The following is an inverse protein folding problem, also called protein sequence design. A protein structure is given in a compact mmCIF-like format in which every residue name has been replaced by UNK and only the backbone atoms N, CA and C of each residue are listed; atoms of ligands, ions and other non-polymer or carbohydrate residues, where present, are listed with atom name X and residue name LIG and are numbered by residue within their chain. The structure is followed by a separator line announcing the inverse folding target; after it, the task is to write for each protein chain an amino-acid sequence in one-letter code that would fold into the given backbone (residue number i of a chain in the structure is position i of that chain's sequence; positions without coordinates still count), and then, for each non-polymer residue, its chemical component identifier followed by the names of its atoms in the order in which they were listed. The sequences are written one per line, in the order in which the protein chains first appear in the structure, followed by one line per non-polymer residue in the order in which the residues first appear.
data_IF_940325157037
#
_entry.id   IF_940325157037
#
_cell.length_a   1.000
_cell.length_b   1.000
_cell.length_c   1.000
_cell.angle_alpha   90.00
_cell.angle_beta   90.00
_cell.angle_gamma   90.00
#
_symmetry.space_group_name_H-M   'P 1'
#
loop_
_entity.id
_entity.type
_entity.pdbx_description
1 polymer ?
#
# COMPACT_ATOMS: atom_id res chain seq x y z
N UNK A 1 13.02 -1.01 17.68
CA UNK A 1 12.30 0.00 17.05
C UNK A 1 12.09 -0.64 15.54
N UNK A 2 11.12 -1.08 14.72
CA UNK A 2 10.69 -1.30 14.03
C UNK A 2 11.32 0.20 13.28
N UNK A 3 12.14 -0.04 11.89
CA UNK A 3 11.85 1.54 11.07
C UNK A 3 10.58 1.53 9.57
N UNK A 4 9.86 1.82 10.71
CA UNK A 4 8.01 1.92 9.96
C UNK A 4 8.13 2.80 8.29
N UNK A 5 9.22 2.17 7.66
CA UNK A 5 9.73 2.92 6.40
C UNK A 5 10.01 1.70 5.74
N UNK A 6 9.62 2.13 3.55
CA UNK A 6 10.40 1.50 3.35
C UNK A 6 11.48 1.43 2.41
N UNK A 7 12.64 0.31 2.39
CA UNK A 7 14.03 0.86 2.65
C UNK A 7 14.10 0.15 0.94
N UNK A 8 14.39 0.96 -0.24
CA UNK A 8 14.96 0.45 -1.54
C UNK A 8 16.03 0.91 -1.72
N UNK A 9 16.68 -0.11 -2.69
CA UNK A 9 18.10 -0.32 -3.48
C UNK A 9 18.20 0.49 -4.42
N UNK A 10 17.99 1.85 -4.77
CA UNK A 10 18.64 2.08 -6.24
C UNK A 10 19.90 2.24 -6.95
N UNK A 11 19.83 2.02 -8.55
CA UNK A 11 20.90 1.89 -9.20
C UNK A 11 21.05 2.43 -10.19
N UNK A 12 22.26 2.95 -10.61
CA UNK A 12 22.32 3.89 -11.67
C UNK A 12 22.18 3.07 -13.31
N UNK A 13 21.26 3.29 -13.84
CA UNK A 13 21.35 2.73 -15.01
C UNK A 13 22.48 3.08 -16.07
N UNK A 14 23.21 4.03 -16.15
CA UNK A 14 23.73 4.89 -17.25
C UNK A 14 25.28 3.64 -16.52
N UNK A 15 26.00 4.27 -15.43
CA UNK A 15 27.09 3.31 -15.38
C UNK A 15 27.04 1.81 -15.02
N UNK A 16 25.60 1.43 -15.07
CA UNK A 16 25.42 -0.59 -15.02
C UNK A 16 25.48 -0.79 -16.25
N UNK A 17 24.84 0.23 -17.35
CA UNK A 17 25.35 -0.09 -18.73
C UNK A 17 26.76 -0.35 -19.41
N UNK A 18 27.77 0.35 -18.52
CA UNK A 18 28.77 0.96 -18.87
C UNK A 18 30.35 -0.66 -17.71
N UNK A 19 29.36 -0.97 -16.80
CA UNK A 19 29.62 -2.70 -16.51
C UNK A 19 30.25 -2.02 -15.08
N UNK A 20 29.59 -1.16 -14.32
CA UNK A 20 30.14 0.07 -12.98
C UNK A 20 28.47 -0.33 -12.21
N UNK A 21 28.41 -1.72 -10.81
CA UNK A 21 27.64 -1.19 -10.25
C UNK A 21 27.98 0.40 -9.34
N UNK A 22 26.86 1.00 -9.65
CA UNK A 22 26.66 2.81 -8.59
C UNK A 22 25.53 2.66 -8.32
N UNK A 23 25.15 2.30 -7.01
CA UNK A 23 23.82 1.91 -6.24
C UNK A 23 23.94 2.71 -4.85
N UNK A 24 22.55 2.85 -3.84
CA UNK A 24 22.77 2.77 -2.73
C UNK A 24 21.41 2.13 -1.76
N UNK A 25 20.74 1.58 -0.71
CA UNK A 25 19.85 1.86 0.19
C UNK A 25 19.84 3.10 0.73
N UNK A 26 17.69 3.29 0.59
CA UNK A 26 17.65 4.39 1.16
C UNK A 26 16.40 4.28 1.81
N UNK A 27 15.93 4.34 3.02
CA UNK A 27 14.64 4.14 4.08
C UNK A 27 13.80 5.29 3.54
N UNK A 28 13.02 5.07 3.13
CA UNK A 28 11.76 6.52 3.01
C UNK A 28 10.75 6.18 4.06
N UNK A 29 9.75 7.05 4.54
CA UNK A 29 9.97 8.69 3.87
C UNK A 29 11.28 9.28 4.22
N UNK A 30 11.63 10.26 3.84
CA UNK A 30 13.24 11.18 3.81
C UNK A 30 12.84 12.58 3.28
N UNK A 31 13.41 13.63 3.64
CA UNK A 31 13.18 15.26 3.11
C UNK A 31 13.54 14.84 2.12
N UNK A 32 12.57 15.67 0.74
CA UNK A 32 13.04 15.76 -0.61
C UNK A 32 14.71 16.33 -0.83
N UNK A 33 15.33 17.12 -0.34
CA UNK A 33 16.41 17.80 -0.27
C UNK A 33 17.57 16.08 0.47
N UNK A 34 17.23 15.37 1.29
CA UNK A 34 17.89 14.34 1.52
C UNK A 34 18.01 13.02 0.26
N UNK A 35 16.56 12.99 -0.27
CA UNK A 35 16.27 11.97 -1.24
C UNK A 35 17.41 12.47 -2.50
N UNK A 36 17.78 13.85 -3.03
CA UNK A 36 18.64 15.03 -3.84
C UNK A 36 20.02 14.19 -3.36
N UNK A 37 20.38 14.76 -2.61
CA UNK A 37 21.34 14.04 -2.24
C UNK A 37 21.78 12.79 -2.05
N UNK A 38 20.67 11.85 -1.90
CA UNK A 38 21.11 10.80 -2.07
C UNK A 38 21.49 10.20 -3.62
N UNK A 39 20.46 10.58 -4.92
CA UNK A 39 20.33 10.49 -6.00
C UNK A 39 21.82 11.32 -6.64
N UNK A 40 22.02 12.45 -6.08
CA UNK A 40 23.40 13.09 -6.57
C UNK A 40 24.54 12.01 -6.36
N UNK A 41 24.60 12.13 -4.65
CA UNK A 41 26.77 11.94 -4.12
C UNK A 41 26.49 10.03 -3.99
N UNK A 42 24.96 9.46 -4.14
CA UNK A 42 25.46 7.59 -3.78
C UNK A 42 24.92 7.22 -5.15
N UNK A 43 24.07 7.42 -5.50
CA UNK A 43 23.21 6.61 -7.02
C UNK A 43 24.18 7.79 -7.86
N UNK A 44 24.90 8.92 -7.87
CA UNK A 44 25.63 9.09 -8.87
C UNK A 44 24.85 9.42 -10.30
N UNK A 45 23.42 9.62 -10.10
CA UNK A 45 23.21 10.18 -11.08
C UNK A 45 23.67 11.95 -11.68
N UNK A 46 23.29 12.41 -12.67
CA UNK A 46 23.94 14.03 -13.03
C UNK A 46 24.91 14.22 -12.68
N UNK A 47 25.97 13.58 -12.21
CA UNK A 47 27.59 13.61 -12.89
C UNK A 47 27.10 12.93 -14.33
N UNK A 48 28.24 14.20 -15.11
CA UNK A 48 28.12 13.71 -16.38
C UNK A 48 27.50 13.04 -17.00
N UNK A 49 25.80 13.03 -17.12
CA UNK A 49 24.83 13.29 -18.08
C UNK A 49 24.31 11.81 -17.87
N UNK A 50 24.27 11.36 -16.75
CA UNK A 50 23.41 10.07 -16.48
C UNK A 50 22.13 10.38 -15.62
N UNK A 51 20.96 10.69 -16.46
CA UNK A 51 19.82 11.05 -15.62
C UNK A 51 18.84 9.65 -14.99
N UNK A 52 19.31 8.22 -15.30
CA UNK A 52 18.49 7.51 -15.18
C UNK A 52 18.90 6.16 -14.12
N UNK A 53 17.89 6.01 -13.23
CA UNK A 53 18.05 4.97 -11.77
C UNK A 53 17.23 4.14 -12.45
N UNK A 54 17.05 3.05 -11.45
CA UNK A 54 16.07 1.76 -11.39
C UNK A 54 16.19 1.45 -9.99
N UNK A 55 14.76 0.77 -9.62
CA UNK A 55 14.81 0.40 -8.20
C UNK A 55 15.18 -1.34 -8.84
N UNK A 56 16.02 -1.89 -7.82
CA UNK A 56 16.52 -3.28 -8.22
C UNK A 56 16.03 -4.25 -6.78
N UNK A 57 15.66 -3.91 -5.77
CA UNK A 57 15.31 -4.77 -4.31
C UNK A 57 14.42 -3.71 -2.96
N UNK A 58 14.11 -4.14 -2.64
CA UNK A 58 13.14 -3.42 -1.68
C UNK A 58 12.84 -4.20 -0.23
N UNK A 59 12.45 -3.42 0.60
CA UNK A 59 12.65 -4.14 1.73
C UNK A 59 11.64 -3.24 2.69
N UNK A 60 10.59 -3.94 3.64
CA UNK A 60 10.01 -3.07 4.13
C UNK A 60 9.21 -3.80 5.21
N UNK A 61 8.93 -3.14 6.20
CA UNK A 61 7.09 -4.04 7.11
C UNK A 61 6.07 -3.51 7.15
N UNK A 62 4.69 -3.40 7.55
CA UNK A 62 3.52 -2.63 8.44
C UNK A 62 2.53 -2.35 7.21
N UNK A 63 2.55 -0.62 6.96
CA UNK A 63 1.75 -0.11 6.14
C UNK A 63 2.50 0.39 5.07
N UNK A 64 3.71 0.46 5.01
CA UNK A 64 4.46 0.23 4.19
C UNK A 64 4.85 -0.50 3.19
N UNK A 65 4.82 -1.73 3.73
CA UNK A 65 4.56 -3.40 3.29
C UNK A 65 3.76 -3.80 2.81
N UNK A 66 2.82 -2.84 1.59
CA UNK A 66 1.71 -3.36 1.40
C UNK A 66 1.97 -4.09 0.23
N UNK A 67 0.79 -5.27 0.07
CA UNK A 67 1.50 -6.88 -0.40
C UNK A 67 0.46 -6.73 -2.03
N UNK A 68 -0.42 -5.62 -2.31
CA UNK A 68 -0.76 -5.14 -3.59
C UNK A 68 -0.16 -3.76 -4.24
N UNK A 69 1.05 -2.95 -3.04
CA UNK A 69 1.66 -2.39 -3.92
C UNK A 69 2.97 -2.53 -4.68
N UNK A 70 2.96 -1.98 -5.71
CA UNK A 70 3.70 -2.27 -6.92
C UNK A 70 5.14 -1.48 -7.04
N UNK A 71 6.29 -1.73 -6.39
CA UNK A 71 7.55 -1.34 -5.95
C UNK A 71 8.24 -1.68 -7.10
N UNK A 72 8.60 -1.66 -8.69
CA UNK A 72 9.51 -2.21 -9.46
C UNK A 72 10.29 -1.11 -9.80
N UNK A 73 10.98 -1.11 -10.60
CA UNK A 73 11.98 -0.45 -11.82
C UNK A 73 11.96 0.90 -12.24
N UNK A 74 10.36 0.61 -12.43
CA UNK A 74 9.52 1.95 -12.69
C UNK A 74 8.86 2.29 -11.97
N UNK A 75 9.17 2.04 -10.66
CA UNK A 75 8.97 3.56 -9.67
C UNK A 75 9.29 4.33 -10.10
N UNK A 76 8.63 5.87 -9.67
CA UNK A 76 9.05 7.16 -9.45
C UNK A 76 9.21 7.19 -7.66
N UNK A 77 11.23 7.06 -7.79
CA UNK A 77 11.44 7.33 -6.32
C UNK A 77 10.43 8.52 -5.24
N UNK A 78 10.54 9.51 -6.09
CA UNK A 78 9.38 10.81 -5.01
C UNK A 78 8.76 10.40 -4.60
N UNK A 79 7.64 9.83 -5.56
CA UNK A 79 6.78 9.24 -5.48
C UNK A 79 6.03 8.53 -4.70
N UNK A 80 7.33 7.39 -4.68
CA UNK A 80 7.59 6.67 -3.67
C UNK A 80 7.75 6.82 -2.48
N UNK A 81 8.60 8.21 -2.56
CA UNK A 81 8.93 9.11 -0.64
C UNK A 81 7.55 9.57 -0.07
N UNK A 82 6.50 10.23 -1.31
CA UNK A 82 5.38 11.33 -1.14
C UNK A 82 4.58 10.00 -0.14
N UNK A 83 4.24 8.64 -1.00
CA UNK A 83 3.60 7.66 -0.49
C UNK A 83 4.01 7.16 0.89
N UNK A 84 5.00 6.62 0.68
CA UNK A 84 5.62 6.45 2.19
C UNK A 84 5.44 7.46 3.39
N UNK A 85 5.81 8.57 3.25
CA UNK A 85 4.90 9.61 4.13
C UNK A 85 3.80 10.03 4.18
N UNK A 86 2.67 9.64 3.28
CA UNK A 86 1.14 9.73 4.12
C UNK A 86 1.04 8.29 4.72
N UNK A 87 1.76 7.66 3.99
CA UNK A 87 1.00 5.85 4.63
C UNK A 87 1.78 6.02 6.10
N UNK A 88 3.02 6.43 6.00
CA UNK A 88 3.25 6.42 7.86
C UNK A 88 2.63 7.34 8.94
N UNK A 89 1.70 8.07 8.20
CA UNK A 89 0.94 9.19 9.33
C UNK A 89 -0.09 8.01 9.40
N UNK A 90 -0.45 6.96 8.57
CA UNK A 90 -2.03 6.48 9.16
C UNK A 90 -1.48 5.00 10.30
N UNK A 91 -2.38 4.61 10.66
CA UNK A 91 -2.72 3.68 11.71
C UNK A 91 -2.26 2.20 11.29
N UNK A 92 -1.59 1.32 11.52
CA UNK A 92 -1.21 0.08 11.22
C UNK A 92 -2.52 -0.85 10.98
N UNK A 93 -3.29 -0.08 11.27
CA UNK A 93 -4.96 -1.09 11.04
C UNK A 93 -5.56 -0.88 9.53
N UNK A 94 -5.28 0.39 9.09
CA UNK A 94 -5.82 0.35 7.47
C UNK A 94 -5.16 0.05 6.55
N UNK A 95 -3.74 -0.80 6.72
CA UNK A 95 -3.11 -1.60 5.60
C UNK A 95 -4.41 -3.09 4.94
N UNK A 96 -4.79 -3.77 5.61
CA UNK A 96 -5.80 -4.17 4.84
C UNK A 96 -6.52 -4.04 4.32
N UNK A 97 -7.26 -2.29 4.88
CA UNK A 97 -7.74 -1.68 3.91
C UNK A 97 -8.11 -1.05 2.45
N UNK A 98 -6.73 -0.59 3.13
CA UNK A 98 -6.17 -0.14 1.53
C UNK A 98 -5.64 -1.50 0.80
N UNK A 99 -5.27 -2.50 1.02
CA UNK A 99 -4.95 -3.58 0.15
C UNK A 99 -5.85 -4.19 -0.86
N UNK A 100 -7.53 -3.88 0.02
CA UNK A 100 -8.24 -4.51 -0.38
C UNK A 100 -9.00 -3.13 -1.59
N UNK A 101 -8.97 -1.73 -1.19
CA UNK A 101 -9.56 -1.06 -1.74
C UNK A 101 -8.91 -1.06 -3.21
N UNK A 102 -7.56 -0.93 -2.92
CA UNK A 102 -7.05 -0.69 -4.52
C UNK A 102 -6.63 -2.16 -5.30
N UNK A 103 -7.27 -3.57 -4.69
CA UNK A 103 -7.67 -4.54 -5.72
C UNK A 103 -9.21 -4.30 -5.98
N UNK A 104 -10.16 -3.57 -5.28
CA UNK A 104 -11.10 -3.89 -6.21
C UNK A 104 -11.26 -2.31 -7.43
N UNK A 105 -10.18 -1.21 -6.87
CA UNK A 105 -10.27 -0.04 -7.96
C UNK A 105 -8.91 -0.44 -9.21
N UNK A 106 -8.34 -1.84 -9.30
CA UNK A 106 -7.00 -2.32 -9.83
C UNK A 106 -6.44 -1.24 -10.01
N UNK A 107 -5.50 -1.05 -8.93
CA UNK A 107 -4.43 -0.01 -8.25
C UNK A 107 -3.37 -0.92 -7.89
N UNK A 108 -2.43 -0.15 -8.08
CA UNK A 108 -1.29 -0.57 -7.67
C UNK A 108 0.35 0.12 -7.57
N UNK A 109 0.07 1.22 -8.23
CA UNK A 109 1.08 2.39 -7.81
C UNK A 109 0.80 3.11 -6.66
N UNK A 110 2.21 3.62 -6.60
CA UNK A 110 2.46 4.19 -4.79
C UNK A 110 1.37 5.68 -4.74
N UNK A 111 1.08 6.46 -5.29
CA UNK A 111 0.69 7.40 -5.29
C UNK A 111 -0.98 7.10 -5.24
N UNK A 112 -1.72 5.87 -6.06
CA UNK A 112 -2.79 4.95 -5.59
C UNK A 112 -2.69 5.24 -4.11
N UNK A 113 -2.22 4.28 -3.71
CA UNK A 113 -2.37 4.02 -2.11
C UNK A 113 -2.30 5.02 -1.42
N UNK A 114 -1.52 6.67 -1.99
CA UNK A 114 -1.59 7.52 -1.13
C UNK A 114 -2.78 8.02 -1.24
N UNK A 115 -3.61 8.25 -2.17
CA UNK A 115 -4.49 8.74 -2.33
C UNK A 115 -5.80 7.67 -1.55
N UNK A 116 -5.65 7.17 -1.89
CA UNK A 116 -6.67 6.07 -0.79
C UNK A 116 -6.61 6.14 0.75
N UNK A 117 -4.99 6.38 1.11
CA UNK A 117 -4.99 6.39 2.48
C UNK A 117 -5.61 7.50 2.92
N UNK A 118 -5.30 8.71 2.50
CA UNK A 118 -6.16 10.15 2.88
C UNK A 118 -7.84 10.03 2.72
N UNK A 119 -8.26 8.45 2.24
CA UNK A 119 -9.33 8.52 1.59
C UNK A 119 -9.96 7.19 2.77
N UNK A 120 -8.79 7.04 3.69
CA UNK A 120 -9.40 5.45 4.33
C UNK A 120 -10.62 5.74 4.84
N UNK A 121 -11.35 6.86 5.40
CA UNK A 121 -12.47 6.59 6.20
C UNK A 121 -13.77 6.69 5.29
N UNK A 122 -13.45 6.51 3.85
CA UNK A 122 -14.73 6.23 2.59
C UNK A 122 -14.57 5.04 2.18
N UNK A 123 -13.88 4.36 2.81
CA UNK A 123 -13.71 2.67 2.42
C UNK A 123 -15.27 1.86 3.09
N UNK A 124 -15.37 1.13 2.46
CA UNK A 124 -16.71 0.69 2.84
C UNK A 124 -16.45 -0.95 4.02
N UNK A 125 -15.71 -0.31 4.86
CA UNK A 125 -15.46 -1.69 5.57
C UNK A 125 -16.08 -1.18 7.05
N UNK A 126 -16.31 -2.31 7.98
CA UNK A 126 -16.86 -2.45 8.95
C UNK A 126 -16.25 -3.65 10.01
N UNK A 127 -15.78 -3.22 11.02
CA UNK A 127 -15.57 -4.02 12.43
C UNK A 127 -16.30 -4.74 12.44
N UNK A 128 -16.31 -6.10 12.80
CA UNK A 128 -17.20 -6.71 13.84
C UNK A 128 -17.92 -6.46 14.82
N UNK A 129 -19.08 -6.41 14.80
CA UNK A 129 -20.15 -6.24 15.98
C UNK A 129 -20.46 -7.29 17.05
N UNK A 130 -19.65 -8.27 17.40
CA UNK A 130 -19.79 -9.51 18.26
C UNK A 130 -19.70 -9.73 19.77
N UNK A 131 -20.09 -10.43 20.49
CA UNK A 131 -20.01 -10.06 21.70
C UNK A 131 -18.33 -10.60 22.16
N UNK A 132 -17.91 -10.86 23.20
CA UNK A 132 -16.86 -10.46 22.83
C UNK A 132 -16.08 -12.48 23.05
N UNK A 133 -17.43 -13.04 23.42
CA UNK A 133 -17.02 -14.42 23.70
C UNK A 133 -16.81 -14.99 22.33
N UNK A 134 -17.42 -14.63 21.57
CA UNK A 134 -16.98 -14.96 19.74
C UNK A 134 -15.80 -15.17 19.19
N UNK A 135 -14.57 -14.34 20.01
CA UNK A 135 -13.20 -14.37 19.55
C UNK A 135 -12.45 -15.74 18.49
N UNK A 136 -13.26 -16.98 18.97
CA UNK A 136 -12.87 -17.92 18.35
C UNK A 136 -14.33 -18.63 17.18
N UNK A 137 -14.97 -17.85 16.86
CA UNK A 137 -15.91 -18.14 15.82
C UNK A 137 -15.25 -18.55 14.79
N UNK A 138 -16.11 -18.46 13.59
CA UNK A 138 -16.07 -18.52 12.24
C UNK A 138 -16.11 -16.67 11.68
N UNK A 139 -15.53 -16.09 10.99
CA UNK A 139 -15.61 -15.16 10.12
C UNK A 139 -17.51 -14.38 10.05
N UNK A 140 -17.88 -15.78 9.20
CA UNK A 140 -19.16 -16.04 9.13
C UNK A 140 -20.14 -15.87 9.97
N UNK A 141 -19.76 -16.64 11.03
CA UNK A 141 -20.59 -16.21 12.45
C UNK A 141 -20.49 -15.11 13.58
N UNK A 142 -19.22 -14.22 13.28
CA UNK A 142 -19.00 -13.09 13.62
C UNK A 142 -19.84 -11.92 12.98
N UNK A 143 -20.13 -12.39 11.72
CA UNK A 143 -20.24 -11.31 10.65
C UNK A 143 -22.53 -11.26 10.71
N UNK A 144 -22.87 -12.76 11.05
CA UNK A 144 -23.98 -12.75 11.23
C UNK A 144 -24.62 -11.83 12.84
N UNK A 145 -23.56 -11.90 13.79
CA UNK A 145 -23.53 -11.37 14.71
C UNK A 145 -24.00 -9.45 14.35
N UNK A 146 -23.23 -8.98 13.68
CA UNK A 146 -22.87 -7.68 13.18
C UNK A 146 -24.52 -7.05 12.07
N UNK A 147 -24.86 -8.44 11.55
CA UNK A 147 -25.99 -8.00 11.05
C UNK A 147 -27.42 -8.00 12.13
N UNK A 148 -26.89 -8.38 13.21
CA UNK A 148 -28.47 -8.73 13.91
C UNK A 148 -28.31 -7.64 14.57
N UNK A 149 -27.19 -6.36 14.74
CA UNK A 149 -27.38 -5.06 15.00
C UNK A 149 -28.46 -4.38 14.39
N UNK A 150 -28.81 -4.88 13.20
CA UNK A 150 -29.89 -3.71 12.41
C UNK A 150 -30.64 -4.56 11.85
N UNK A 151 -30.67 -6.22 11.73
CA UNK A 151 -31.67 -6.75 11.79
C UNK A 151 -32.69 -7.37 13.20
N UNK A 152 -33.65 -6.68 13.38
CA UNK A 152 -34.28 -6.95 14.60
C UNK A 152 -34.78 -8.55 15.01
N UNK A 153 -35.18 -8.94 13.58
CA UNK A 153 -35.75 -10.05 13.54
C UNK A 153 -34.90 -11.13 14.06
N UNK A 154 -33.80 -11.26 13.14
CA UNK A 154 -32.06 -11.67 13.41
C UNK A 154 -32.11 -11.42 14.94
N UNK A 155 -31.83 -10.44 15.52
CA UNK A 155 -31.39 -10.17 16.97
C UNK A 155 -32.63 -10.76 17.88
N UNK A 156 -34.04 -10.78 17.95
CA UNK A 156 -34.71 -11.67 18.56
C UNK A 156 -34.56 -13.09 18.06
N UNK A 157 -34.15 -13.64 17.25
CA UNK A 157 -33.89 -15.00 16.98
C UNK A 157 -32.83 -15.46 18.11
N UNK A 158 -31.78 -14.94 17.78
CA UNK A 158 -30.74 -14.92 18.29
C UNK A 158 -30.43 -15.06 19.80
N UNK A 159 -31.29 -13.98 20.53
CA UNK A 159 -31.89 -13.87 21.95
C UNK A 159 -32.78 -14.89 22.40
N UNK A 160 -33.39 -15.72 21.50
CA UNK A 160 -34.64 -16.27 21.59
C UNK A 160 -34.04 -17.96 22.89
N UNK A 161 -34.91 -18.63 22.72
CA UNK A 161 -34.52 -19.52 23.16
C UNK A 161 -34.42 -21.14 22.89
N UNK A 162 -34.20 -20.64 21.36
CA UNK A 162 -33.41 -21.38 20.81
C UNK A 162 -31.95 -20.86 19.92
N UNK A 163 -31.76 -19.77 20.23
CA UNK A 163 -30.60 -18.96 19.83
C UNK A 163 -29.12 -19.78 19.58
N UNK A 164 -28.88 -20.64 20.83
CA UNK A 164 -27.64 -22.05 20.69
C UNK A 164 -27.74 -22.90 20.14
N UNK A 165 -28.83 -22.96 19.29
CA UNK A 165 -29.05 -23.98 18.37
C UNK A 165 -29.50 -23.29 16.99
N UNK A 166 -29.20 -22.43 16.63
CA UNK A 166 -28.49 -21.35 15.19
C UNK A 166 -27.63 -21.90 14.96
N UNK A 167 -27.46 -22.20 13.82
CA UNK A 167 -26.20 -22.22 13.04
C UNK A 167 -25.90 -20.97 12.84
N UNK A 168 -24.89 -19.99 13.04
CA UNK A 168 -25.05 -18.80 12.62
C UNK A 168 -23.85 -18.50 11.54
N UNK A 169 -23.07 -19.45 11.01
CA UNK A 169 -21.81 -19.29 10.26
C UNK A 169 -22.59 -20.05 9.26
N UNK A 170 -23.82 -20.50 9.09
CA UNK A 170 -24.26 -21.00 7.77
C UNK A 170 -25.29 -19.58 7.27
N UNK A 171 -25.55 -19.06 8.97
CA UNK A 171 -26.74 -17.44 8.50
C UNK A 171 -25.90 -16.43 8.01
N UNK A 172 -24.49 -16.53 8.46
CA UNK A 172 -23.75 -15.17 8.03
C UNK A 172 -22.95 -15.21 6.63
N UNK A 173 -22.74 -16.88 6.55
CA UNK A 173 -22.16 -17.52 4.89
C UNK A 173 -23.98 -16.72 4.05
N UNK A 174 -24.82 -17.17 3.94
CA UNK A 174 -25.80 -16.53 3.06
C UNK A 174 -25.90 -15.48 3.76
N UNK A 175 -25.88 -14.56 4.10
CA UNK A 175 -26.54 -13.21 4.31
C UNK A 175 -24.76 -11.82 3.70
N UNK A 176 -23.69 -13.19 3.65
CA UNK A 176 -22.58 -12.10 2.89
C UNK A 176 -22.39 -12.05 1.77
N UNK A 177 -23.22 -12.27 0.80
CA UNK A 177 -23.14 -12.61 -0.67
C UNK A 177 -22.05 -11.56 -1.45
N UNK A 178 -22.52 -10.23 -0.60
CA UNK A 178 -21.70 -9.05 -1.50
C UNK A 178 -20.86 -8.49 0.03
N UNK A 179 -20.40 -9.56 0.17
CA UNK A 179 -19.00 -8.88 1.48
C UNK A 179 -18.17 -9.63 1.25
N UNK A 180 -16.86 -9.09 1.52
CA UNK A 180 -15.41 -10.00 1.97
C UNK A 180 -15.44 -9.78 3.56
N UNK A 181 -15.08 -10.90 4.09
CA UNK A 181 -14.94 -11.07 5.40
C UNK A 181 -13.84 -10.88 5.49
N UNK A 182 -12.92 -10.78 6.59
CA UNK A 182 -11.63 -10.56 6.96
C UNK A 182 -11.19 -10.88 8.52
N UNK A 183 -10.35 -11.12 9.09
CA UNK A 183 -9.99 -11.48 10.57
C UNK A 183 -10.60 -10.07 11.38
N UNK A 184 -10.36 -9.10 10.96
CA UNK A 184 -10.27 -7.74 11.40
C UNK A 184 -12.24 -7.13 11.12
N UNK A 185 -12.71 -7.52 10.42
CA UNK A 185 -13.41 -7.18 9.63
C UNK A 185 -14.47 -7.42 8.14
N UNK A 186 -15.23 -7.08 7.67
CA UNK A 186 -15.67 -7.11 6.65
C UNK A 186 -15.93 -5.87 5.82
N UNK A 187 -15.88 -6.16 4.44
CA UNK A 187 -15.96 -4.87 2.96
C UNK A 187 -17.34 -5.35 2.48
N UNK A 188 -18.01 -4.50 2.04
CA UNK A 188 -19.03 -4.05 1.83
C UNK A 188 -19.13 -4.07 0.02
N UNK A 189 -19.32 -4.74 -0.56
CA UNK A 189 -18.70 -4.90 -2.23
C UNK A 189 -20.01 -4.33 -2.28
N UNK A 190 -20.79 -4.19 -2.41
CA UNK A 190 -22.04 -3.60 -2.95
C UNK A 190 -21.82 -2.02 -3.26
N UNK A 191 -20.90 -1.70 -1.85
CA UNK A 191 -20.70 -0.27 -2.23
C UNK A 191 -19.86 0.29 -3.14
N UNK A 192 -19.83 1.72 -3.51
CA UNK A 192 -18.49 2.05 -4.31
C UNK A 192 -17.27 2.25 -3.46
N UNK A 193 -16.29 1.82 -3.87
CA UNK A 193 -14.65 2.50 -3.41
C UNK A 193 -14.05 3.93 -4.25
N UNK A 194 -13.56 4.46 -2.74
CA UNK A 194 -12.56 5.73 -3.02
C UNK A 194 -12.07 5.56 -4.27
N UNK A 195 -11.90 6.96 -5.02
CA UNK A 195 -11.32 6.86 -6.52
C UNK A 195 -9.61 7.19 -5.80
N UNK A 196 -9.21 6.02 -6.48
CA UNK A 196 -7.45 6.38 -6.45
C UNK A 196 -6.72 7.50 -7.07
N UNK A 197 -7.16 8.05 -8.21
CA UNK A 197 -6.76 8.69 -8.95
C UNK A 197 -7.34 10.61 -8.14
N UNK A 198 -8.49 10.76 -7.21
CA UNK A 198 -8.89 11.56 -6.40
C UNK A 198 -8.26 12.63 -6.24
N UNK A 199 -7.03 12.68 -5.85
CA UNK A 199 -5.83 13.83 -5.82
C UNK A 199 -5.12 13.81 -6.96
N UNK A 200 -4.91 14.94 -7.29
CA UNK A 200 -3.76 15.10 -8.51
C UNK A 200 -2.35 14.95 -7.85
N UNK A 201 -1.23 14.75 -8.35
CA UNK A 201 0.06 14.59 -7.99
C UNK A 201 0.76 15.60 -7.14
N UNK A 202 0.79 16.89 -7.71
CA UNK A 202 0.92 18.16 -6.66
C UNK A 202 0.41 18.03 -5.45
N UNK A 203 -1.82 17.81 -5.39
CA UNK A 203 -2.15 17.92 -3.81
C UNK A 203 -1.61 17.00 -3.32
N UNK A 204 -1.00 15.45 -3.60
CA UNK A 204 -0.39 14.39 -2.95
C UNK A 204 1.08 14.98 -2.21
N UNK A 205 1.81 15.78 -3.18
CA UNK A 205 2.89 16.06 -2.60
C UNK A 205 2.94 17.47 -1.17
N UNK A 206 1.82 18.25 -1.48
CA UNK A 206 1.69 19.34 -0.57
C UNK A 206 1.00 18.66 0.73
N UNK A 207 0.09 17.24 0.80
CA UNK A 207 -0.81 16.22 1.91
C UNK A 207 0.64 15.85 2.50
N UNK A 208 2.04 15.36 1.65
CA UNK A 208 3.17 14.94 2.19
C UNK A 208 3.54 15.96 2.69
N UNK A 209 3.87 17.71 2.59
CA UNK A 209 4.70 18.62 3.10
C UNK A 209 6.00 18.71 2.12
N UNK A 210 6.04 18.19 1.30
CA UNK A 210 7.04 18.19 0.27
C UNK A 210 6.52 19.18 -0.90
N UNK A 211 7.57 19.88 -1.94
CA UNK A 211 7.56 20.27 -3.22
C UNK A 211 7.66 19.44 -4.09
N UNK A 212 7.11 19.32 -5.41
CA UNK A 212 6.84 18.68 -6.53
C UNK A 212 8.58 18.92 -6.96
N UNK A 213 8.88 17.82 -7.69
CA UNK A 213 10.61 18.45 -8.27
C UNK A 213 10.41 18.92 -9.32
N UNK A 214 11.55 19.95 -9.23
CA UNK A 214 10.64 21.51 -10.03
C UNK A 214 10.12 22.33 -10.31
N UNK A 215 9.63 22.48 -9.15
CA UNK A 215 8.69 23.48 -8.72
C UNK A 215 8.89 24.62 -8.15
N UNK A 216 10.61 24.77 -7.65
CA UNK A 216 11.06 25.77 -7.46
C UNK A 216 12.17 26.69 -7.89
N UNK A 217 11.96 26.13 -9.27
CA UNK A 217 13.07 26.53 -10.67
C UNK A 217 14.65 25.51 -11.06
N UNK A 218 15.08 25.14 -9.80
CA UNK A 218 15.86 24.19 -10.19
C UNK A 218 15.64 23.20 -10.51
N UNK A 219 15.93 22.68 -12.15
CA UNK A 219 15.51 21.05 -13.05
C UNK A 219 16.27 20.11 -12.03
N UNK A 220 15.20 19.44 -11.08
CA UNK A 220 15.24 18.06 -10.48
C UNK A 220 15.61 17.33 -12.24
N UNK A 221 16.42 17.50 -12.68
CA UNK A 221 16.86 16.69 -14.01
C UNK A 221 16.89 15.11 -14.13
N UNK A 222 16.38 14.39 -13.14
CA UNK A 222 16.43 12.83 -12.88
C UNK A 222 14.82 11.76 -13.19
N UNK A 223 15.20 11.21 -13.98
CA UNK A 223 14.10 10.77 -14.52
C UNK A 223 14.38 9.28 -14.28
N UNK A 224 13.51 8.55 -14.37
CA UNK A 224 13.68 6.61 -14.54
C UNK A 224 13.43 6.65 -15.77
N UNK A 225 14.58 5.54 -16.12
CA UNK A 225 14.69 4.83 -17.04
C UNK A 225 14.10 3.92 -17.36
N UNK A 226 13.78 3.35 -18.93
CA UNK A 226 12.74 2.02 -19.14
C UNK A 226 13.88 1.14 -19.81
N UNK A 227 14.02 0.12 -18.70
CA UNK A 227 15.08 -1.13 -19.65
C UNK A 227 14.21 -1.57 -20.62
N UNK A 228 13.77 -0.86 -21.65
CA UNK A 228 13.64 -2.02 -22.82
C UNK A 228 14.66 -1.94 -23.79
N UNK A 229 15.27 -3.12 -22.77
CA UNK A 229 16.18 -4.08 -23.71
C UNK A 229 17.54 -4.32 -23.40
N UNK A 230 17.37 -5.58 -22.67
CA UNK A 230 18.56 -6.72 -22.24
C UNK A 230 18.12 -7.53 -21.62
N UNK A 231 18.10 -8.70 -21.99
CA UNK A 231 18.15 -10.02 -20.74
C UNK A 231 18.87 -9.59 -19.87
N UNK A 232 18.21 -9.57 -18.67
CA UNK A 232 18.91 -9.91 -17.56
C UNK A 232 19.91 -10.82 -17.08
N UNK A 233 21.12 -11.45 -16.93
CA UNK A 233 21.82 -12.41 -17.16
C UNK A 233 21.27 -12.93 -15.47
N UNK A 234 20.63 -14.18 -15.83
CA UNK A 234 20.41 -15.08 -14.01
C UNK A 234 21.64 -15.59 -13.55
N UNK A 235 21.39 -14.71 -12.19
CA UNK A 235 22.73 -14.91 -11.35
C UNK A 235 22.36 -16.18 -10.63
N UNK A 236 22.92 -17.30 -11.66
CA UNK A 236 22.89 -18.70 -11.17
C UNK A 236 23.74 -18.09 -9.91
N UNK A 237 23.01 -18.12 -8.27
CA UNK A 237 24.15 -18.42 -7.26
C UNK A 237 24.78 -19.74 -7.22
N UNK A 238 26.17 -19.65 -6.55
CA UNK A 238 26.94 -20.79 -6.59
C UNK A 238 26.20 -21.89 -5.63
N UNK A 239 25.87 -23.08 -6.08
CA UNK A 239 25.61 -24.18 -4.71
C UNK A 239 26.54 -24.20 -3.83
N UNK A 240 26.30 -24.14 -2.29
CA UNK A 240 26.62 -25.17 -1.79
C UNK A 240 25.56 -25.30 -0.49
#
# INVERSE_FOLDING_TARGET
MADDGISVYVANLGKYNEGELKGGWITLPVEPDDLDRFLSETVGVGAAGYEEYAIHDWEGDGLVALSGMKIDEHVDLNDLNVAAAILKEQGADVAAMLDHAAEQANASGPLAYASLALQADDIPFSAYDAPEGVLYASLEEKFAYSCAETDEDLKEAIDGKWGPYLNLAAIGRDLAMNMTLTDDGYFDDAQDYPDPDYYSREELYEHAGYLLPGADGEDAAWRMGTASGLDAPTASGPAR
#
